data_IF_519346212009
#
_entry.id   IF_519346212009
#
_cell.length_a   1.000
_cell.length_b   1.000
_cell.length_c   1.000
_cell.angle_alpha   90.00
_cell.angle_beta   90.00
_cell.angle_gamma   90.00
#
_symmetry.space_group_name_H-M   'P 1'
#
loop_
_entity.id
_entity.type
_entity.pdbx_description
1 polymer ?
#
# COMPACT_ATOMS: atom_id res chain seq x y z
N UNK A 1 -12.56 -12.93 53.08
CA UNK A 1 -11.57 -13.18 53.40
C UNK A 1 -10.41 -12.16 54.10
N UNK A 2 -10.10 -12.84 55.14
CA UNK A 2 -9.59 -11.74 56.12
C UNK A 2 -7.85 -11.64 55.63
N UNK A 3 -7.61 -10.43 56.10
CA UNK A 3 -6.02 -9.99 55.83
C UNK A 3 -5.08 -10.75 56.16
N UNK A 4 -5.32 -12.00 56.77
CA UNK A 4 -4.07 -13.00 56.82
C UNK A 4 -3.93 -13.45 55.74
N UNK A 5 -4.95 -13.59 55.04
CA UNK A 5 -5.02 -15.00 53.71
C UNK A 5 -4.81 -14.03 52.06
N UNK A 6 -4.76 -12.59 52.63
CA UNK A 6 -4.19 -11.94 51.62
C UNK A 6 -2.67 -11.79 51.86
N UNK A 7 -1.70 -11.60 52.86
CA UNK A 7 -0.51 -11.66 52.94
C UNK A 7 -0.23 -12.55 53.58
N UNK A 8 -0.38 -14.04 53.05
CA UNK A 8 -0.21 -15.27 52.73
C UNK A 8 0.30 -15.49 51.51
N UNK A 9 -0.59 -14.89 50.10
CA UNK A 9 -0.68 -15.23 49.22
C UNK A 9 0.57 -14.11 48.67
N UNK A 10 0.58 -13.31 49.13
CA UNK A 10 1.62 -12.01 48.42
C UNK A 10 3.02 -12.96 48.97
N UNK A 11 3.44 -13.71 50.07
CA UNK A 11 4.19 -13.98 50.45
C UNK A 11 4.95 -15.34 49.70
N UNK A 12 3.93 -15.91 49.24
CA UNK A 12 3.55 -17.41 48.54
C UNK A 12 3.80 -16.96 47.00
N UNK A 13 4.03 -16.22 46.50
CA UNK A 13 4.18 -15.16 45.34
C UNK A 13 3.04 -16.04 43.80
N UNK A 14 2.09 -16.02 44.52
CA UNK A 14 0.79 -17.21 43.84
C UNK A 14 0.76 -16.62 42.63
N UNK A 15 0.67 -14.84 42.43
CA UNK A 15 0.14 -14.54 41.81
C UNK A 15 1.38 -14.63 40.40
N UNK A 16 2.15 -14.69 40.68
CA UNK A 16 3.45 -14.41 39.84
C UNK A 16 3.79 -16.49 39.48
N UNK A 17 3.41 -16.94 39.61
CA UNK A 17 3.87 -18.36 39.91
C UNK A 17 2.48 -18.49 38.69
N UNK A 18 1.66 -17.78 38.80
CA UNK A 18 0.19 -18.38 37.54
C UNK A 18 0.74 -17.30 36.73
N UNK A 19 1.23 -15.72 37.01
CA UNK A 19 1.38 -15.02 35.60
C UNK A 19 2.48 -16.35 34.59
N UNK A 20 3.80 -16.45 35.44
CA UNK A 20 4.63 -17.49 34.52
C UNK A 20 4.01 -18.86 34.25
N UNK A 21 3.05 -19.43 34.79
CA UNK A 21 2.14 -20.90 34.09
C UNK A 21 1.63 -20.30 33.00
N UNK A 22 0.77 -18.99 32.82
CA UNK A 22 -0.17 -18.65 31.47
C UNK A 22 1.32 -18.26 30.50
N UNK A 23 2.19 -17.71 31.05
CA UNK A 23 2.85 -17.40 29.51
C UNK A 23 3.75 -18.56 29.32
N UNK A 24 4.10 -19.71 30.17
CA UNK A 24 4.96 -20.90 29.59
C UNK A 24 3.89 -21.58 28.92
N UNK A 25 2.67 -21.34 29.16
CA UNK A 25 1.35 -22.22 28.57
C UNK A 25 1.49 -21.62 26.99
N UNK A 26 1.44 -20.50 26.85
CA UNK A 26 1.43 -19.74 25.22
C UNK A 26 2.69 -20.00 24.51
N UNK A 27 3.58 -20.42 25.14
CA UNK A 27 5.11 -21.23 24.48
C UNK A 27 5.33 -22.09 23.45
N UNK A 28 3.97 -23.02 24.55
CA UNK A 28 3.24 -24.74 23.11
C UNK A 28 1.72 -24.30 22.25
N UNK A 29 1.66 -22.78 22.15
CA UNK A 29 0.40 -22.55 21.04
C UNK A 29 0.97 -22.48 19.60
N UNK A 30 0.31 -22.34 18.60
CA UNK A 30 0.38 -22.38 17.89
C UNK A 30 0.88 -20.71 17.36
N UNK A 31 1.76 -20.60 16.43
CA UNK A 31 2.07 -18.80 16.34
C UNK A 31 1.08 -17.88 15.45
N UNK A 32 1.18 -16.94 15.97
CA UNK A 32 -0.26 -16.02 15.22
C UNK A 32 0.15 -15.27 14.37
N UNK A 33 1.87 -14.85 15.13
CA UNK A 33 2.19 -13.45 13.94
C UNK A 33 3.13 -14.46 13.37
N UNK A 34 3.40 -13.19 12.11
CA UNK A 34 3.84 -13.34 10.68
C UNK A 34 4.94 -13.15 10.81
N UNK A 35 6.15 -14.24 9.88
CA UNK A 35 7.36 -14.27 10.44
C UNK A 35 8.13 -13.37 9.25
N UNK A 36 7.56 -11.86 8.84
CA UNK A 36 7.80 -11.07 7.78
C UNK A 36 9.85 -10.90 8.15
N UNK A 37 10.56 -10.62 6.88
CA UNK A 37 9.54 -10.87 5.23
C UNK A 37 9.26 -11.90 4.87
N UNK A 38 9.71 -12.87 5.39
CA UNK A 38 9.46 -14.82 4.91
C UNK A 38 7.91 -15.01 4.47
N UNK A 39 7.45 -14.60 5.56
CA UNK A 39 5.77 -14.65 5.37
C UNK A 39 5.31 -13.37 5.28
N UNK A 40 4.34 -12.97 4.83
CA UNK A 40 3.35 -11.66 4.15
C UNK A 40 1.99 -12.06 4.64
N UNK A 41 1.39 -11.21 5.36
CA UNK A 41 0.18 -11.61 5.14
C UNK A 41 -0.85 -10.89 4.22
N UNK A 42 -2.09 -11.70 4.31
CA UNK A 42 -2.70 -10.88 3.39
C UNK A 42 -2.85 -9.96 3.11
N UNK A 43 -3.07 -8.82 1.78
CA UNK A 43 -3.51 -7.80 1.67
C UNK A 43 -4.82 -7.57 1.26
N UNK A 44 -6.13 -6.41 1.89
CA UNK A 44 -7.27 -6.22 1.44
C UNK A 44 -6.87 -5.45 -0.18
N UNK A 45 -7.87 -5.92 -0.90
CA UNK A 45 -7.61 -5.52 -2.01
C UNK A 45 -7.90 -3.78 -2.15
N UNK A 46 -8.59 -3.11 -1.51
CA UNK A 46 -8.38 -1.55 -1.20
C UNK A 46 -7.37 -1.58 -0.80
N UNK A 47 -6.33 -2.27 -0.84
CA UNK A 47 -4.91 -1.45 -0.06
C UNK A 47 -4.30 -0.43 -1.10
N UNK A 48 -4.20 0.58 -0.02
CA UNK A 48 -3.38 2.23 -0.90
C UNK A 48 -1.93 1.67 -0.88
N UNK A 49 -1.16 1.30 -1.82
CA UNK A 49 0.45 1.29 -1.67
C UNK A 49 0.90 2.41 -2.55
N UNK A 50 2.27 1.62 -3.39
CA UNK A 50 2.61 2.12 -4.38
C UNK A 50 2.20 2.70 -5.89
N UNK A 51 2.22 4.22 -6.05
CA UNK A 51 1.51 4.50 -7.45
C UNK A 51 1.92 4.14 -8.81
N UNK A 52 1.09 4.00 -9.31
CA UNK A 52 1.68 3.60 -11.04
C UNK A 52 0.90 4.10 -11.97
N UNK A 53 1.00 4.67 -13.15
CA UNK A 53 0.35 4.77 -14.51
C UNK A 53 0.39 3.96 -14.85
N UNK A 54 -1.13 3.55 -15.47
CA UNK A 54 -1.83 2.81 -16.61
C UNK A 54 -1.35 2.88 -17.90
N UNK A 55 -1.01 1.95 -18.91
CA UNK A 55 -1.48 2.03 -19.80
C UNK A 55 -2.22 1.34 -20.46
N UNK A 56 -2.97 1.70 -21.91
CA UNK A 56 -3.65 0.48 -22.73
C UNK A 56 -2.61 -0.95 -23.10
N UNK A 57 -3.20 -1.75 -23.65
CA UNK A 57 -2.84 -2.59 -24.09
C UNK A 57 -2.02 -2.89 -25.88
N UNK A 58 -2.15 -1.87 -26.04
CA UNK A 58 -1.58 -0.86 -27.47
C UNK A 58 -0.57 -0.43 -27.07
N UNK A 59 -0.37 -0.23 -25.98
CA UNK A 59 1.28 0.31 -24.97
C UNK A 59 1.07 2.31 -24.96
N UNK A 60 -0.11 2.54 -25.20
CA UNK A 60 -0.76 4.08 -24.76
C UNK A 60 -0.50 4.32 -24.00
N UNK A 61 -0.78 5.53 -23.11
CA UNK A 61 -0.72 6.15 -22.02
C UNK A 61 -2.44 6.56 -22.23
N UNK A 62 -3.08 6.02 -20.78
CA UNK A 62 -4.49 6.04 -20.61
C UNK A 62 -4.73 7.53 -20.07
N UNK A 63 -3.42 8.91 -19.36
CA UNK A 63 -3.43 9.88 -18.92
C UNK A 63 -3.97 10.70 -19.90
N UNK A 64 -4.89 11.43 -19.80
CA UNK A 64 -5.59 12.83 -20.74
C UNK A 64 -4.86 14.16 -20.40
N UNK A 65 -4.06 14.51 -18.76
CA UNK A 65 -3.51 15.06 -18.50
C UNK A 65 -4.72 16.51 -18.24
N UNK A 66 -5.80 15.74 -17.33
CA UNK A 66 -7.09 16.72 -17.44
C UNK A 66 -6.15 17.39 -15.67
N UNK A 67 -5.64 16.74 -15.15
CA UNK A 67 -4.65 17.83 -14.01
C UNK A 67 -5.99 17.60 -12.45
N UNK A 68 -7.19 16.52 -12.67
CA UNK A 68 -7.81 15.88 -11.65
C UNK A 68 -7.73 16.17 -10.50
N UNK A 69 -6.23 14.43 -10.93
CA UNK A 69 -5.35 14.14 -9.79
C UNK A 69 -4.75 15.26 -8.44
N UNK A 70 -3.63 16.27 -9.40
CA UNK A 70 -3.03 17.45 -9.09
C UNK A 70 -3.89 18.33 -7.95
N UNK A 71 -4.94 18.49 -9.01
CA UNK A 71 -6.24 19.47 -7.99
C UNK A 71 -6.73 18.88 -6.93
N UNK A 72 -7.48 17.63 -6.60
CA UNK A 72 -7.57 16.98 -5.53
C UNK A 72 -6.85 16.68 -4.37
N UNK A 73 -5.41 16.29 -4.86
CA UNK A 73 -4.64 16.51 -3.72
C UNK A 73 -4.38 16.84 -2.48
N UNK A 74 -4.43 16.47 -1.43
CA UNK A 74 -4.44 17.41 -0.58
C UNK A 74 -3.45 17.63 0.36
N UNK A 75 -1.83 16.69 -0.05
CA UNK A 75 -0.61 17.13 0.32
C UNK A 75 -0.52 17.54 -0.98
N UNK A 76 -0.81 18.37 -2.15
CA UNK A 76 0.04 18.78 -3.16
C UNK A 76 1.54 17.88 -3.83
N UNK A 77 1.08 16.77 -3.87
CA UNK A 77 2.29 15.97 -3.66
C UNK A 77 2.52 15.79 -5.58
N UNK A 78 1.45 15.78 -6.37
CA UNK A 78 1.43 15.56 -7.50
C UNK A 78 1.70 16.67 -8.57
N UNK A 79 2.73 16.98 -9.58
CA UNK A 79 2.90 18.11 -10.33
C UNK A 79 2.72 17.47 -11.69
N UNK A 80 1.50 18.44 -13.02
CA UNK A 80 1.36 17.53 -13.81
C UNK A 80 1.94 19.04 -14.94
N UNK A 81 2.19 18.93 -15.87
CA UNK A 81 2.55 19.33 -17.07
C UNK A 81 1.80 18.92 -18.33
N UNK A 82 1.14 19.39 -18.73
CA UNK A 82 0.70 18.84 -20.35
C UNK A 82 0.95 19.69 -21.48
N UNK A 83 0.86 18.91 -22.58
CA UNK A 83 1.15 19.60 -24.10
C UNK A 83 -0.16 18.94 -24.63
N UNK A 84 -0.10 19.72 -25.76
CA UNK A 84 -1.28 19.40 -26.57
C UNK A 84 -0.70 18.93 -27.94
N UNK A 85 -1.44 17.64 -28.33
CA UNK A 85 -0.55 16.30 -29.48
C UNK A 85 -1.40 17.58 -30.74
N UNK A 86 -0.63 17.25 -32.03
CA UNK A 86 -1.29 17.69 -33.68
C UNK A 86 -3.13 16.95 -33.89
N UNK A 87 -3.14 16.36 -32.68
CA UNK A 87 -4.49 15.41 -33.06
C UNK A 87 -5.53 16.46 -32.51
N UNK A 88 -5.12 17.37 -31.74
CA UNK A 88 -5.95 18.24 -30.84
C UNK A 88 -6.16 17.36 -29.06
N UNK A 89 -5.85 15.99 -29.02
CA UNK A 89 -5.76 15.77 -27.66
C UNK A 89 -4.72 16.00 -26.49
N UNK A 90 -4.59 15.94 -25.49
CA UNK A 90 -3.96 15.95 -24.46
C UNK A 90 -2.77 15.32 -24.03
N UNK A 91 -1.49 15.28 -23.65
CA UNK A 91 -0.73 14.66 -23.38
C UNK A 91 0.01 14.89 -22.14
N UNK A 92 0.83 14.20 -20.74
CA UNK A 92 1.31 14.41 -20.28
C UNK A 92 3.20 14.86 -20.76
N UNK A 93 3.79 15.90 -20.51
CA UNK A 93 5.26 15.77 -20.68
C UNK A 93 5.55 15.31 -19.51
N UNK A 94 5.42 16.18 -18.60
CA UNK A 94 5.96 16.10 -17.28
C UNK A 94 4.91 15.49 -16.02
N UNK A 95 4.99 14.49 -14.99
CA UNK A 95 3.72 13.65 -14.30
C UNK A 95 4.63 13.32 -12.97
N UNK A 96 5.00 14.28 -12.43
CA UNK A 96 5.75 14.05 -11.00
C UNK A 96 5.27 13.51 -9.76
N UNK A 97 5.67 12.46 -8.90
CA UNK A 97 4.85 12.28 -7.92
C UNK A 97 5.66 12.36 -6.19
N UNK A 98 5.89 13.20 -5.64
CA UNK A 98 6.87 13.16 -4.47
C UNK A 98 5.64 12.10 -3.40
N UNK A 99 6.90 10.98 -3.17
CA UNK A 99 6.31 10.03 -2.56
C UNK A 99 6.30 10.47 -0.48
N UNK A 100 7.13 11.45 -0.66
CA UNK A 100 7.73 11.70 1.01
C UNK A 100 6.50 12.74 1.15
N UNK A 101 5.60 13.45 0.58
CA UNK A 101 4.58 14.32 0.51
C UNK A 101 3.40 13.36 0.73
N UNK A 102 2.97 12.24 0.21
CA UNK A 102 2.06 11.40 -0.43
C UNK A 102 1.75 11.10 0.91
N UNK A 103 0.37 10.99 1.38
CA UNK A 103 -0.40 10.35 2.65
C UNK A 103 -1.29 8.88 2.44
N UNK A 104 -1.36 8.92 0.96
CA UNK A 104 -2.08 7.50 0.54
C UNK A 104 -3.32 7.35 0.47
N UNK A 105 -3.72 8.39 0.15
CA UNK A 105 -5.33 8.57 0.69
C UNK A 105 -6.14 7.74 -0.07
N UNK A 106 -5.77 8.07 -1.62
CA UNK A 106 -6.39 6.94 -2.88
C UNK A 106 -7.26 8.48 -3.79
N UNK A 107 -7.37 9.76 -3.19
CA UNK A 107 -8.14 10.85 -3.86
C UNK A 107 -7.90 11.18 -5.37
N UNK A 108 -6.30 10.49 -5.55
CA UNK A 108 -6.40 10.90 -7.07
C UNK A 108 -6.48 9.95 -8.11
N UNK A 109 -6.98 8.73 -7.36
CA UNK A 109 -7.25 7.00 -8.24
C UNK A 109 -9.09 7.58 -8.62
N UNK A 110 -9.28 7.92 -7.39
CA UNK A 110 -11.06 7.99 -7.22
C UNK A 110 -11.43 9.42 -8.26
N UNK A 111 -10.31 10.31 -8.28
CA UNK A 111 -10.63 11.42 -8.81
C UNK A 111 -10.21 10.99 -10.89
N UNK A 112 -10.07 10.22 -10.55
CA UNK A 112 -9.56 10.20 -12.54
C UNK A 112 -10.13 9.30 -13.42
N UNK A 113 -10.62 10.01 -14.18
CA UNK A 113 -11.98 9.43 -14.87
C UNK A 113 -11.57 8.58 -15.86
N UNK A 114 -10.35 7.99 -16.38
CA UNK A 114 -9.68 7.37 -17.36
C UNK A 114 -9.31 6.06 -16.43
N UNK A 115 -9.26 5.82 -14.95
CA UNK A 115 -8.36 4.96 -14.43
C UNK A 115 -6.50 4.94 -14.96
N UNK A 116 -6.38 6.13 -15.32
CA UNK A 116 -4.84 5.95 -15.37
C UNK A 116 -3.52 5.63 -14.57
N UNK A 117 -4.19 6.77 -12.86
CA UNK A 117 -3.44 6.61 -12.17
C UNK A 117 -3.84 5.88 -11.30
N UNK A 118 -3.26 4.35 -10.32
CA UNK A 118 -3.68 3.80 -9.54
C UNK A 118 -2.43 3.21 -8.03
N UNK A 119 -2.85 3.15 -7.05
CA UNK A 119 -2.30 2.58 -5.73
C UNK A 119 -2.11 1.37 -6.22
N UNK A 120 -0.80 0.86 -6.15
CA UNK A 120 -0.76 -0.63 -6.06
C UNK A 120 -0.80 -1.76 -4.99
N UNK A 121 -0.40 -2.89 -4.72
CA UNK A 121 -0.87 -3.73 -3.37
C UNK A 121 1.12 -3.37 -3.28
N UNK A 122 2.14 -2.54 -3.78
CA UNK A 122 3.71 -2.45 -3.35
C UNK A 122 3.43 -1.51 -2.38
N UNK A 123 4.10 -2.18 -1.16
CA UNK A 123 4.67 -1.01 -0.12
C UNK A 123 6.41 -1.52 0.48
N UNK A 124 6.79 -2.18 -0.33
CA UNK A 124 8.60 -2.37 0.10
C UNK A 124 9.09 -1.35 -0.98
N UNK A 125 8.96 0.08 -0.83
CA UNK A 125 9.82 1.13 -1.81
C UNK A 125 10.27 1.94 -0.71
N UNK A 126 10.77 1.71 0.23
CA UNK A 126 11.93 1.96 1.23
C UNK A 126 13.33 2.48 0.32
N UNK A 127 13.86 3.82 0.23
CA UNK A 127 15.25 3.83 -0.18
C UNK A 127 15.56 4.67 0.76
N UNK A 128 16.97 5.25 0.09
CA UNK A 128 18.15 5.85 0.76
C UNK A 128 18.01 7.15 1.05
N UNK A 129 17.42 7.39 -0.16
CA UNK A 129 17.47 9.17 -0.36
C UNK A 129 16.01 9.26 -1.09
N UNK A 130 15.78 11.10 -0.61
CA UNK A 130 14.73 11.50 -0.87
C UNK A 130 14.16 11.53 -2.07
N UNK A 131 15.50 11.75 -2.86
CA UNK A 131 15.35 11.91 -4.49
C UNK A 131 14.99 11.01 -5.03
N UNK A 132 15.08 9.40 -4.58
CA UNK A 132 14.60 8.31 -5.08
C UNK A 132 13.26 8.32 -4.76
N UNK A 133 12.50 9.20 -3.83
CA UNK A 133 10.93 9.10 -3.38
C UNK A 133 10.37 10.05 -4.14
N UNK A 134 11.25 11.03 -5.46
CA UNK A 134 10.75 11.68 -6.36
C UNK A 134 10.29 10.91 -7.41
N UNK A 135 8.89 10.68 -8.08
CA UNK A 135 8.88 9.48 -9.10
C UNK A 135 8.22 10.39 -10.12
N UNK A 136 9.08 10.55 -11.51
CA UNK A 136 9.06 10.94 -12.76
C UNK A 136 7.89 9.80 -12.64
N UNK A 137 7.42 10.22 -14.54
CA UNK A 137 6.45 9.63 -15.43
C UNK A 137 7.37 8.12 -15.91
N UNK A 138 8.47 8.43 -16.06
CA UNK A 138 9.31 7.12 -16.93
C UNK A 138 9.48 6.13 -15.02
N UNK A 139 9.52 6.41 -14.09
CA UNK A 139 9.40 5.49 -12.67
C UNK A 139 7.51 4.73 -13.00
N UNK A 140 6.87 5.65 -12.72
CA UNK A 140 5.59 5.22 -11.98
C UNK A 140 4.96 4.47 -13.66
N UNK A 141 5.52 4.52 -14.68
CA UNK A 141 4.65 3.90 -16.19
C UNK A 141 5.02 2.14 -16.03
N UNK A 142 6.72 2.22 -15.79
CA UNK A 142 6.91 0.45 -15.64
C UNK A 142 6.18 -0.33 -14.20
N UNK A 143 6.10 0.32 -13.32
CA UNK A 143 5.47 -0.45 -12.41
C UNK A 143 4.47 -1.15 -12.18
N UNK A 144 3.54 -0.94 -13.28
CA UNK A 144 2.23 -1.46 -13.66
C UNK A 144 2.55 -2.37 -14.73
N UNK A 145 3.42 -2.30 -15.73
CA UNK A 145 3.52 -3.28 -16.64
C UNK A 145 4.69 -4.28 -16.61
N UNK A 146 5.55 -4.08 -15.39
CA UNK A 146 6.02 -5.36 -14.84
C UNK A 146 5.10 -6.56 -14.24
N UNK A 147 5.29 -7.50 -14.57
CA UNK A 147 4.38 -8.27 -13.96
C UNK A 147 5.25 -8.87 -12.61
N UNK A 148 4.64 -7.98 -11.34
CA UNK A 148 4.97 -8.58 -9.76
C UNK A 148 4.69 -10.11 -9.74
N UNK A 149 5.74 -10.59 -9.26
CA UNK A 149 5.03 -12.04 -8.93
C UNK A 149 4.17 -12.30 -7.97
N UNK A 150 3.32 -11.32 -7.48
CA UNK A 150 2.41 -11.21 -6.42
C UNK A 150 1.20 -10.86 -7.37
N UNK A 151 1.13 -9.65 -8.40
CA UNK A 151 0.54 -9.38 -9.64
C UNK A 151 -0.18 -10.93 -10.21
N UNK A 152 0.84 -11.65 -10.41
CA UNK A 152 0.81 -13.08 -11.33
C UNK A 152 -0.67 -13.70 -10.19
N UNK A 153 -0.61 -13.92 -9.23
CA UNK A 153 -1.50 -14.41 -8.19
C UNK A 153 -2.57 -13.79 -8.43
N UNK A 154 -3.11 -12.58 -8.00
CA UNK A 154 -4.64 -11.95 -8.44
C UNK A 154 -5.31 -11.84 -9.94
N UNK A 155 -3.90 -12.05 -11.14
CA UNK A 155 -4.58 -12.40 -12.45
C UNK A 155 -5.24 -13.82 -12.70
N UNK A 156 -4.44 -14.72 -11.43
CA UNK A 156 -5.14 -15.65 -11.75
C UNK A 156 -6.58 -16.04 -10.84
N UNK A 157 -7.16 -15.40 -10.36
CA UNK A 157 -8.82 -15.14 -9.73
C UNK A 157 -9.69 -15.22 -10.70
N UNK A 158 -10.25 -16.24 -10.98
CA UNK A 158 -11.52 -16.22 -12.42
C UNK A 158 -12.35 -14.64 -11.84
N UNK A 159 -12.76 -13.98 -12.47
CA UNK A 159 -13.69 -12.87 -12.49
C UNK A 159 -14.88 -13.31 -11.78
N UNK A 160 -15.40 -14.77 -11.79
CA UNK A 160 -16.22 -15.26 -11.04
C UNK A 160 -15.98 -14.80 -9.24
N UNK A 161 -14.93 -14.56 -9.14
CA UNK A 161 -14.38 -14.48 -7.38
C UNK A 161 -14.54 -13.47 -6.51
N UNK A 162 -15.04 -12.39 -7.71
CA UNK A 162 -15.28 -10.58 -7.59
C UNK A 162 -16.87 -10.61 -7.20
N UNK A 163 -17.40 -11.53 -7.07
CA UNK A 163 -19.22 -11.50 -6.96
C UNK A 163 -19.65 -12.13 -5.73
N UNK A 164 -18.80 -11.51 -4.55
CA UNK A 164 -19.61 -11.47 -3.27
C UNK A 164 -18.89 -10.57 -2.28
#
# INVERSE_FOLDING_TARGET
MGALGTTLRSFLLKELVAGMASTFGLMFRPKVTLNYPYEKGPLSHRFRGEHALRRYPNGEERCIACKLCEATCPAEAITIEAQERDDGSRRTTRYDIDMTKCIYCGLCEEACPVDAIVEGPNYEFATETREELMYDKAKLCPLYTSPSPRNRQQYRMPASAWKN
#
